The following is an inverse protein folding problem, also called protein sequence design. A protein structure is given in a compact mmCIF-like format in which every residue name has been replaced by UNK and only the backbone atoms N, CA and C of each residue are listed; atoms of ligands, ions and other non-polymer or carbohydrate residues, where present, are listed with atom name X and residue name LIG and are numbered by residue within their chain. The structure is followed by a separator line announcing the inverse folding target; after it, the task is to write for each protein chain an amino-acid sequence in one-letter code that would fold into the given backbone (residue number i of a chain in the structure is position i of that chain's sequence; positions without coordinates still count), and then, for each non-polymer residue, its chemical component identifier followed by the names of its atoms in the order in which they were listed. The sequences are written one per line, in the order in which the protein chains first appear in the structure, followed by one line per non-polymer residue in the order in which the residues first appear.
data_IF_969555171737
#
_entry.id   IF_969555171737
#
_cell.length_a   1.000
_cell.length_b   1.000
_cell.length_c   1.000
_cell.angle_alpha   90.00
_cell.angle_beta   90.00
_cell.angle_gamma   90.00
#
_symmetry.space_group_name_H-M   'P 1'
#
loop_
_entity.id
_entity.type
_entity.pdbx_description
1 polymer ?
#
# COMPACT_ATOMS: atom_id res chain seq x y z
N UNK A 1 2.11 4.09 -15.48
CA UNK A 1 3.53 4.21 -14.55
C UNK A 1 4.93 4.09 -14.61
N UNK A 2 5.08 3.54 -16.13
CA UNK A 2 6.64 3.56 -16.81
C UNK A 2 6.67 4.35 -17.58
N UNK A 3 5.62 4.98 -17.95
CA UNK A 3 5.84 5.99 -18.92
C UNK A 3 6.33 7.54 -18.02
N UNK A 4 5.59 7.45 -16.84
CA UNK A 4 5.56 8.75 -15.44
C UNK A 4 7.22 8.56 -15.06
N UNK A 5 7.52 7.56 -14.72
CA UNK A 5 9.05 7.05 -14.50
C UNK A 5 9.84 7.14 -15.15
N UNK A 6 9.75 6.60 -16.50
CA UNK A 6 10.55 6.82 -17.17
C UNK A 6 11.13 8.34 -18.37
N UNK A 7 9.88 9.75 -17.72
CA UNK A 7 9.90 10.76 -18.38
C UNK A 7 10.86 11.37 -16.61
N UNK A 8 10.84 10.80 -15.55
CA UNK A 8 11.39 11.02 -14.19
C UNK A 8 10.47 12.45 -14.10
N UNK A 9 8.98 12.46 -13.50
CA UNK A 9 8.40 13.13 -13.36
C UNK A 9 7.20 12.67 -12.46
N UNK A 10 6.54 13.40 -11.50
CA UNK A 10 4.98 12.83 -10.67
C UNK A 10 3.92 12.75 -12.04
N UNK A 11 2.94 11.95 -11.65
CA UNK A 11 1.83 11.80 -12.42
C UNK A 11 1.42 13.20 -12.90
N UNK A 12 0.43 13.49 -13.72
CA UNK A 12 -0.57 14.62 -13.64
C UNK A 12 -1.98 13.94 -13.44
N UNK A 13 -2.53 15.44 -12.74
CA UNK A 13 -3.71 14.85 -11.89
C UNK A 13 -4.89 13.78 -12.94
N UNK A 14 -4.69 14.06 -13.99
CA UNK A 14 -5.55 13.07 -14.95
C UNK A 14 -4.81 11.38 -14.73
N UNK A 15 -3.98 11.79 -15.02
CA UNK A 15 -2.79 10.37 -14.73
C UNK A 15 -3.21 9.62 -12.91
N UNK A 16 -3.16 10.57 -12.44
CA UNK A 16 -3.55 10.14 -10.90
C UNK A 16 -4.53 9.65 -10.95
N UNK A 17 -5.78 10.41 -11.09
CA UNK A 17 -6.99 9.69 -11.62
C UNK A 17 -7.21 8.06 -11.61
N UNK A 18 -6.50 7.79 -13.25
CA UNK A 18 -6.15 6.82 -13.88
C UNK A 18 -5.19 5.67 -12.54
N UNK A 19 -4.20 5.57 -11.83
CA UNK A 19 -3.88 5.28 -10.84
C UNK A 19 -4.67 5.00 -9.69
N UNK A 20 -5.32 6.47 -9.25
CA UNK A 20 -6.24 5.59 -7.90
C UNK A 20 -7.21 4.78 -8.42
N UNK A 21 -7.74 4.61 -9.22
CA UNK A 21 -8.48 3.31 -9.94
C UNK A 21 -8.04 1.48 -9.27
N UNK A 22 -6.53 1.77 -9.26
CA UNK A 22 -5.64 0.44 -8.85
C UNK A 22 -6.59 -0.22 -7.77
N UNK A 23 -6.78 -1.47 -7.92
CA UNK A 23 -7.82 -2.04 -7.09
C UNK A 23 -6.44 -3.37 -6.19
N UNK A 24 -5.26 -3.47 -6.98
CA UNK A 24 -4.26 -4.61 -6.53
C UNK A 24 -5.16 -5.48 -7.42
N UNK A 25 -4.27 -6.99 -6.59
CA UNK A 25 -4.24 -8.33 -7.40
C UNK A 25 -5.31 -9.18 -6.76
N UNK A 26 -6.13 -8.72 -5.86
CA UNK A 26 -7.03 -9.16 -5.14
C UNK A 26 -8.10 -9.81 -5.89
N UNK A 27 -8.33 -11.41 -5.52
CA UNK A 27 -9.36 -12.26 -6.35
C UNK A 27 -9.25 -12.49 -8.03
N UNK A 28 -8.08 -12.00 -8.46
CA UNK A 28 -7.33 -12.22 -9.81
C UNK A 28 -6.16 -13.55 -10.08
N UNK A 29 -6.26 -14.67 -9.29
CA UNK A 29 -5.49 -15.62 -8.57
C UNK A 29 -5.55 -16.26 -10.11
N UNK A 30 -6.76 -16.39 -10.38
CA UNK A 30 -6.54 -17.20 -12.03
C UNK A 30 -6.26 -16.69 -13.43
N UNK A 31 -5.56 -15.15 -13.12
CA UNK A 31 -4.76 -14.45 -14.13
C UNK A 31 -3.55 -15.29 -14.13
N UNK A 32 -2.87 -15.56 -12.85
CA UNK A 32 -1.61 -15.79 -12.93
C UNK A 32 -1.41 -17.72 -12.95
N UNK A 33 -2.51 -18.20 -12.87
CA UNK A 33 -2.73 -19.95 -13.81
C UNK A 33 -2.89 -20.34 -15.04
N UNK A 34 -1.29 -20.89 -15.10
CA UNK A 34 -1.43 -20.97 -16.78
C UNK A 34 -2.18 -22.38 -16.70
N UNK A 35 -3.10 -22.71 -16.27
CA UNK A 35 -3.88 -24.17 -16.32
C UNK A 35 -5.44 -23.18 -17.25
N UNK A 36 -5.54 -21.67 -16.82
CA UNK A 36 -6.97 -21.34 -16.88
C UNK A 36 -7.09 -20.70 -18.46
N UNK A 37 -7.65 -22.01 -19.05
CA UNK A 37 -7.24 -21.61 -20.20
C UNK A 37 -8.38 -20.30 -21.01
N UNK A 38 -9.31 -19.95 -20.15
CA UNK A 38 -10.24 -18.16 -20.29
C UNK A 38 -9.40 -16.93 -19.90
N UNK A 39 -7.59 -17.08 -19.28
CA UNK A 39 -7.39 -16.11 -18.73
C UNK A 39 -5.89 -16.35 -19.27
N UNK A 40 -5.99 -16.70 -20.71
CA UNK A 40 -4.36 -17.32 -20.85
C UNK A 40 -3.95 -16.04 -21.67
N UNK A 41 -4.48 -14.98 -22.24
CA UNK A 41 -4.52 -13.70 -22.94
C UNK A 41 -3.39 -12.82 -21.55
N UNK A 42 -4.17 -12.91 -20.66
CA UNK A 42 -3.84 -11.83 -19.23
C UNK A 42 -2.80 -12.44 -18.61
N UNK A 43 -2.56 -14.01 -18.64
CA UNK A 43 -1.08 -14.76 -18.13
C UNK A 43 -0.13 -14.13 -19.07
N UNK A 44 -0.30 -14.74 -19.98
CA UNK A 44 1.20 -14.13 -21.17
C UNK A 44 1.38 -12.91 -20.60
N UNK A 45 0.70 -11.37 -21.12
CA UNK A 45 0.47 -10.17 -20.97
C UNK A 45 0.87 -10.07 -19.74
N UNK A 46 0.66 -10.36 -18.82
CA UNK A 46 1.35 -10.12 -17.55
C UNK A 46 2.45 -10.53 -17.32
N UNK A 47 2.88 -11.68 -17.62
CA UNK A 47 4.46 -12.16 -17.62
C UNK A 47 5.87 -11.75 -18.54
N UNK A 48 4.89 -10.58 -19.89
CA UNK A 48 5.46 -9.76 -20.63
C UNK A 48 5.56 -8.53 -20.02
N UNK A 49 4.82 -7.85 -19.45
CA UNK A 49 4.34 -6.52 -18.50
C UNK A 49 5.56 -6.62 -17.49
N UNK A 50 5.48 -7.65 -16.43
CA UNK A 50 5.95 -7.79 -15.07
C UNK A 50 7.17 -8.31 -15.29
N UNK A 51 8.41 -7.40 -14.62
CA UNK A 51 9.80 -8.60 -14.10
C UNK A 51 9.44 -9.90 -13.21
N UNK A 52 9.89 -10.78 -13.35
CA UNK A 52 9.76 -12.20 -12.80
C UNK A 52 9.96 -11.78 -11.16
N UNK A 53 9.95 -10.92 -10.54
CA UNK A 53 9.74 -10.40 -9.12
C UNK A 53 8.66 -9.69 -8.85
N UNK A 54 8.50 -8.39 -9.38
CA UNK A 54 7.06 -7.77 -9.66
C UNK A 54 5.91 -9.02 -10.08
N UNK A 55 6.13 -9.88 -10.84
CA UNK A 55 4.99 -11.18 -10.99
C UNK A 55 4.85 -11.89 -10.20
N UNK A 56 6.05 -12.50 -8.99
CA UNK A 56 5.81 -13.12 -8.13
C UNK A 56 5.08 -12.32 -7.05
N UNK A 57 5.44 -11.17 -6.80
CA UNK A 57 4.87 -10.57 -5.64
C UNK A 57 3.18 -10.44 -5.67
N UNK A 58 2.99 -9.55 -7.49
CA UNK A 58 1.85 -9.94 -7.42
C UNK A 58 0.68 -10.87 -7.17
N UNK A 59 1.06 -12.30 -7.86
CA UNK A 59 0.71 -13.66 -7.85
C UNK A 59 0.53 -13.42 -6.33
N UNK A 60 1.22 -13.39 -5.25
CA UNK A 60 1.39 -14.17 -4.02
C UNK A 60 0.58 -12.82 -3.13
N UNK A 61 0.29 -11.46 -3.41
CA UNK A 61 -0.92 -10.82 -3.19
C UNK A 61 -1.97 -10.82 -3.63
N UNK A 62 -2.35 -12.12 -4.39
CA UNK A 62 -3.85 -12.20 -5.01
C UNK A 62 -4.57 -12.80 -3.87
N UNK A 63 -4.17 -13.37 -2.77
CA UNK A 63 -5.05 -13.80 -1.87
C UNK A 63 -4.91 -12.77 -0.58
N UNK A 64 -4.21 -11.44 -0.47
CA UNK A 64 -3.85 -10.77 0.71
C UNK A 64 -4.56 -9.44 0.23
N UNK A 65 -4.67 -9.34 -1.03
CA UNK A 65 -5.07 -7.72 -1.26
C UNK A 65 -6.72 -7.65 -0.98
N UNK A 66 -6.79 -6.98 0.55
CA UNK A 66 -8.11 -6.27 0.91
C UNK A 66 -7.86 -5.13 1.72
N UNK A 67 -8.87 -4.21 0.64
CA UNK A 67 -8.80 -2.82 0.89
C UNK A 67 -9.97 -2.76 1.97
N UNK A 68 -9.52 -1.70 3.32
CA UNK A 68 -10.78 -1.34 4.06
C UNK A 68 -11.75 -0.35 3.11
N UNK A 69 -12.91 -0.61 3.75
CA UNK A 69 -13.81 -0.08 3.73
C UNK A 69 -13.86 1.83 3.66
N UNK A 70 -14.27 3.00 2.58
CA UNK A 70 -14.31 3.90 3.25
C UNK A 70 -15.03 4.39 4.24
N UNK A 71 -15.92 3.90 4.79
CA UNK A 71 -16.75 4.34 6.00
C UNK A 71 -15.60 3.80 7.21
N UNK A 72 -15.49 2.54 7.09
CA UNK A 72 -14.28 2.43 8.14
C UNK A 72 -13.39 3.47 8.26
N UNK A 73 -13.10 3.69 7.30
CA UNK A 73 -11.32 4.88 7.42
C UNK A 73 -11.85 6.25 7.75
N UNK A 74 -13.54 6.60 7.58
CA UNK A 74 -14.05 7.67 8.36
C UNK A 74 -14.02 7.69 9.93
N UNK A 75 -14.74 6.54 10.11
CA UNK A 75 -14.69 6.05 11.04
C UNK A 75 -13.79 6.17 11.87
N UNK A 76 -12.99 5.85 11.69
CA UNK A 76 -11.31 5.90 12.12
C UNK A 76 -10.47 7.19 12.25
N UNK A 77 -10.70 7.68 11.63
CA UNK A 77 -10.21 9.24 11.58
C UNK A 77 -11.47 10.50 12.59
N UNK A 78 -12.34 10.11 12.42
CA UNK A 78 -13.43 10.72 13.57
C UNK A 78 -13.35 10.23 14.70
N UNK A 79 -12.64 8.89 15.25
CA UNK A 79 -11.91 8.61 16.24
C UNK A 79 -11.07 9.14 16.58
N UNK A 80 -10.08 9.36 15.74
CA UNK A 80 -8.87 10.79 16.39
C UNK A 80 -9.58 11.66 16.64
N UNK A 81 -10.20 12.82 15.52
CA UNK A 81 -10.49 13.46 16.14
C UNK A 81 -10.85 13.67 17.62
N UNK A 82 -11.96 13.03 18.26
CA UNK A 82 -12.43 12.65 19.12
C UNK A 82 -11.55 12.48 20.30
N UNK A 83 -10.42 12.05 19.81
CA UNK A 83 -9.08 11.61 21.02
C UNK A 83 -7.87 13.50 20.50
N UNK A 84 -8.45 14.10 20.04
CA UNK A 84 -7.81 15.44 20.11
C UNK A 84 -6.74 15.24 19.11
N UNK A 85 -6.82 14.37 18.30
CA UNK A 85 -5.61 14.50 17.12
C UNK A 85 -5.87 15.53 16.18
N UNK A 86 -5.07 16.36 15.72
CA UNK A 86 -5.08 17.08 14.63
C UNK A 86 -3.93 17.33 13.92
N UNK A 87 -2.81 16.90 14.14
CA UNK A 87 -1.37 16.84 13.43
C UNK A 87 -0.55 16.61 14.09
N UNK A 88 0.52 15.90 13.30
CA UNK A 88 1.52 14.64 14.00
C UNK A 88 2.11 13.77 12.41
N UNK A 89 3.46 13.08 12.98
CA UNK A 89 3.36 12.02 12.01
C UNK A 89 2.86 10.70 12.17
N UNK A 90 1.65 10.85 11.17
CA UNK A 90 0.96 9.62 10.67
C UNK A 90 1.60 8.65 9.85
N UNK A 91 1.65 7.28 10.31
CA UNK A 91 2.28 6.05 9.65
C UNK A 91 1.27 5.43 8.92
N UNK A 92 1.11 4.88 7.95
CA UNK A 92 0.26 3.75 7.44
C UNK A 92 1.42 2.49 6.88
N UNK A 93 1.53 1.34 7.75
CA UNK A 93 2.31 0.65 7.58
C UNK A 93 2.38 -0.48 6.96
N UNK A 94 0.97 -0.62 5.77
CA UNK A 94 0.78 -1.38 4.59
C UNK A 94 -0.24 -0.97 3.97
N UNK A 95 0.43 0.35 3.37
CA UNK A 95 -0.93 1.11 2.87
C UNK A 95 -1.07 1.42 1.82
N UNK A 96 -1.23 0.23 0.77
CA UNK A 96 -1.46 -0.12 -0.31
C UNK A 96 -0.93 1.24 -1.07
N UNK A 97 -2.11 1.22 -1.87
CA UNK A 97 -1.90 2.83 -2.43
C UNK A 97 -2.28 4.03 -1.73
N UNK A 98 -2.23 3.92 -0.63
CA UNK A 98 -2.83 5.10 0.40
C UNK A 98 -4.46 5.49 0.74
N UNK A 99 -5.22 4.48 0.82
CA UNK A 99 -6.46 5.31 0.96
C UNK A 99 -6.75 5.91 2.13
N UNK A 100 -6.33 5.50 3.25
CA UNK A 100 -6.13 6.38 4.72
C UNK A 100 -5.98 7.47 4.26
N UNK A 101 -4.65 7.73 3.31
CA UNK A 101 -3.92 9.02 3.23
C UNK A 101 -4.99 9.97 2.37
N UNK A 102 -5.70 9.31 1.26
CA UNK A 102 -6.54 10.28 0.50
C UNK A 102 -8.18 10.21 1.02
N UNK A 103 -8.18 9.51 2.12
CA UNK A 103 -9.52 9.98 2.96
C UNK A 103 -8.94 10.70 4.60
N UNK A 104 -7.67 11.26 4.57
CA UNK A 104 -7.28 12.22 5.76
C UNK A 104 -8.17 13.49 5.94
N UNK A 105 -9.36 13.65 6.71
CA UNK A 105 -9.90 15.02 7.14
C UNK A 105 -9.29 16.28 7.04
N UNK A 106 -9.66 17.61 6.69
CA UNK A 106 -8.89 18.62 6.71
C UNK A 106 -8.19 19.11 7.88
N UNK A 107 -9.03 18.42 9.00
CA UNK A 107 -8.32 19.07 10.52
C UNK A 107 -6.98 18.53 10.42
N UNK A 108 -6.73 17.16 9.44
CA UNK A 108 -5.08 16.34 9.63
C UNK A 108 -4.16 16.51 8.71
N UNK A 109 -4.68 17.56 8.12
CA UNK A 109 -4.17 18.07 6.53
C UNK A 109 -2.30 18.23 6.46
N UNK A 110 -2.09 19.26 7.83
CA UNK A 110 -0.90 19.67 8.28
C UNK A 110 -0.16 18.28 8.85
N UNK A 111 -0.38 17.08 8.92
CA UNK A 111 0.43 16.29 9.37
C UNK A 111 1.27 15.75 8.09
N UNK A 112 2.39 15.27 8.94
CA UNK A 112 3.79 14.31 8.06
C UNK A 112 3.00 13.13 7.61
N UNK A 113 3.03 12.43 6.37
CA UNK A 113 2.63 11.08 5.93
C UNK A 113 4.03 9.94 5.71
N UNK A 114 3.52 8.82 6.51
CA UNK A 114 4.75 7.84 6.49
C UNK A 114 4.05 6.90 5.91
N UNK A 115 4.36 6.31 4.52
CA UNK A 115 3.64 4.78 4.27
C UNK A 115 4.67 3.84 4.10
N UNK A 116 4.26 2.63 4.27
CA UNK A 116 5.30 1.43 3.83
C UNK A 116 4.61 0.88 3.06
N UNK A 117 5.00 -0.03 1.87
CA UNK A 117 4.02 -0.68 1.01
C UNK A 117 5.37 -2.02 0.85
N UNK A 118 5.16 -3.10 0.61
CA UNK A 118 5.85 -4.68 0.14
C UNK A 118 5.53 -4.40 -1.09
N UNK A 119 4.66 -3.95 -1.94
CA UNK A 119 4.39 -4.85 -3.30
C UNK A 119 4.55 -3.64 -3.89
N UNK A 120 5.81 -3.74 -4.74
CA UNK A 120 6.62 -2.44 -5.77
C UNK A 120 5.80 -2.23 -6.54
N UNK A 121 4.76 -2.48 -7.61
CA UNK A 121 4.14 -1.70 -7.70
C UNK A 121 3.22 -0.92 -7.51
N UNK A 122 2.73 -1.66 -6.46
CA UNK A 122 1.50 -0.36 -5.00
C UNK A 122 2.25 0.61 -5.29
N UNK A 123 3.18 0.48 -4.12
CA UNK A 123 4.01 1.16 -3.62
C UNK A 123 4.52 2.31 -4.87
N UNK A 124 4.96 1.70 -5.62
CA UNK A 124 5.45 3.05 -6.83
C UNK A 124 3.79 4.05 -7.36
N UNK A 125 2.69 3.28 -6.88
CA UNK A 125 1.39 4.03 -7.44
C UNK A 125 1.37 4.71 -6.58
N UNK A 126 1.42 4.39 -5.51
CA UNK A 126 1.53 5.49 -3.98
C UNK A 126 2.08 6.71 -4.45
N UNK A 127 3.69 6.66 -4.39
CA UNK A 127 4.43 7.90 -4.23
C UNK A 127 3.47 8.72 -5.71
N UNK A 128 2.96 8.17 -6.84
CA UNK A 128 2.60 8.97 -7.79
C UNK A 128 1.31 9.63 -7.20
N UNK A 129 0.63 9.39 -6.39
CA UNK A 129 -0.37 9.23 -5.79
C UNK A 129 -0.21 10.48 -4.33
N UNK A 130 0.91 10.45 -3.95
CA UNK A 130 1.06 11.35 -2.93
C UNK A 130 2.39 11.57 -2.74
N UNK A 131 3.03 12.62 -3.88
CA UNK A 131 4.52 12.89 -3.61
C UNK A 131 5.34 13.97 -2.69
N UNK A 132 4.25 14.06 -1.60
CA UNK A 132 4.41 15.28 -0.49
C UNK A 132 4.72 13.98 0.59
N UNK A 133 4.29 12.56 0.51
CA UNK A 133 4.47 11.66 1.69
C UNK A 133 5.79 10.60 1.65
N UNK A 134 6.51 10.90 2.56
CA UNK A 134 7.92 9.64 2.63
C UNK A 134 7.01 8.16 2.24
N UNK A 135 7.32 7.71 1.24
CA UNK A 135 6.74 5.81 0.90
C UNK A 135 7.92 5.31 0.11
N UNK A 136 8.10 4.07 1.39
CA UNK A 136 8.92 3.20 1.38
C UNK A 136 8.29 2.09 0.74
N UNK A 137 9.47 1.60 -0.24
CA UNK A 137 8.68 0.30 -0.85
C UNK A 137 9.97 -0.99 -0.24
N UNK A 138 8.92 -1.47 0.84
CA UNK A 138 9.86 -2.53 1.36
C UNK A 138 9.06 -3.62 2.60
N UNK A 139 9.56 -3.95 3.18
CA UNK A 139 8.78 -4.90 4.43
C UNK A 139 8.63 -3.77 5.23
N UNK A 140 7.99 -3.74 6.77
CA UNK A 140 7.78 -2.72 7.94
C UNK A 140 9.17 -3.48 8.42
N UNK A 141 9.34 -4.52 8.38
CA UNK A 141 10.23 -4.56 9.57
C UNK A 141 11.97 -4.32 8.86
N UNK A 142 11.42 -4.03 7.84
CA UNK A 142 13.48 -3.42 7.11
C UNK A 142 13.35 -2.09 7.30
N UNK A 143 12.49 -1.12 8.26
CA UNK A 143 12.29 -0.17 8.33
C UNK A 143 12.76 0.28 9.63
N UNK A 144 13.71 1.65 9.41
CA UNK A 144 14.40 2.56 10.18
C UNK A 144 14.15 3.43 11.12
N UNK A 145 12.84 3.57 11.59
CA UNK A 145 12.25 4.49 12.59
C UNK A 145 12.55 4.56 13.84
N UNK A 146 13.13 5.88 14.82
CA UNK A 146 13.33 6.20 15.54
C UNK A 146 12.39 5.79 16.56
N UNK A 147 12.43 5.21 17.84
CA UNK A 147 11.62 5.19 18.80
C UNK A 147 10.57 6.52 18.97
N UNK A 148 8.83 6.17 19.27
CA UNK A 148 8.56 7.48 19.50
C UNK A 148 8.43 8.40 18.76
N UNK A 149 8.52 8.29 17.09
CA UNK A 149 8.52 9.31 15.75
C UNK A 149 7.37 9.37 15.41
N UNK A 150 6.33 8.24 15.67
CA UNK A 150 5.16 8.43 14.98
C UNK A 150 4.27 8.99 16.05
N UNK A 151 3.47 9.92 16.26
CA UNK A 151 2.36 10.67 16.74
C UNK A 151 0.91 9.65 16.81
N UNK A 152 0.51 8.57 15.59
CA UNK A 152 -0.69 7.80 14.74
C UNK A 152 -0.15 6.94 14.51
N UNK A 153 0.01 5.73 14.28
CA UNK A 153 -0.03 4.45 13.17
C UNK A 153 -1.65 4.20 12.71
N UNK A 154 -2.31 4.67 11.53
CA UNK A 154 -3.36 4.04 11.21
C UNK A 154 -3.13 3.07 9.96
N UNK A 155 -4.34 2.03 10.00
CA UNK A 155 -4.13 1.13 8.64
C UNK A 155 -4.97 -0.10 8.85
N UNK A 156 -5.10 -1.18 8.17
CA UNK A 156 -5.66 -2.62 7.80
C UNK A 156 -3.93 -3.41 7.78
N UNK A 157 -3.74 -3.75 8.47
CA UNK A 157 -2.59 -4.43 8.38
C UNK A 157 -2.96 -6.14 7.99
N UNK A 158 -2.20 -6.93 6.81
CA UNK A 158 -2.47 -8.18 6.62
C UNK A 158 -2.58 -9.06 8.00
N UNK A 159 -3.54 -10.03 7.82
CA UNK A 159 -3.55 -10.98 9.00
C UNK A 159 -3.52 -12.29 8.44
N UNK A 160 -2.98 -12.83 8.83
CA UNK A 160 -3.05 -14.13 8.42
C UNK A 160 -1.97 -15.54 9.23
N UNK A 161 -1.80 -16.75 8.91
CA UNK A 161 -0.96 -17.50 9.69
C UNK A 161 0.62 -17.89 9.09
N UNK A 162 1.08 -16.74 9.06
CA UNK A 162 2.88 -16.73 8.44
C UNK A 162 3.44 -15.60 9.48
N UNK A 163 4.30 -16.03 10.01
CA UNK A 163 4.95 -15.17 10.73
C UNK A 163 6.23 -14.08 10.24
N UNK A 164 5.94 -13.10 10.49
CA UNK A 164 7.19 -12.10 10.03
C UNK A 164 8.23 -12.35 11.10
N UNK A 165 9.54 -12.58 10.51
CA UNK A 165 11.26 -13.05 11.21
C UNK A 165 11.48 -11.45 11.75
N UNK A 166 10.93 -11.09 12.66
CA UNK A 166 11.46 -10.07 13.47
C UNK A 166 12.26 -10.32 14.64
N UNK A 167 13.77 -10.34 14.53
CA UNK A 167 14.67 -10.56 15.80
C UNK A 167 14.35 -10.01 17.12
N UNK A 168 13.44 -8.94 16.88
CA UNK A 168 12.99 -8.02 18.22
C UNK A 168 11.85 -8.56 18.98
N UNK A 169 11.34 -9.48 17.95
CA UNK A 169 9.84 -9.93 18.15
C UNK A 169 9.70 -11.88 18.11
N UNK A 170 10.55 -12.03 17.85
CA UNK A 170 11.29 -13.78 17.29
C UNK A 170 10.88 -14.50 19.29
N UNK A 171 10.95 -13.72 19.84
CA UNK A 171 11.11 -14.44 21.32
C UNK A 171 9.43 -14.67 21.71
N UNK A 172 8.88 -13.62 21.45
CA UNK A 172 7.26 -13.61 21.92
C UNK A 172 6.25 -14.43 20.61
N UNK A 173 5.29 -15.69 21.68
CA UNK A 173 4.82 -16.20 20.96
C UNK A 173 2.92 -15.53 20.96
N UNK A 174 3.29 -14.47 19.82
CA UNK A 174 1.89 -13.99 19.80
C UNK A 174 0.99 -14.98 18.48
#
# INVERSE_FOLDING_TARGET
LEQIEGENRYATPEEQQILSQYVGWGGLADAFDESKSNWSAEYHQLKELLSPEEYRMARESTLNAHYTSPVIIRQMYETLEKMGFSKGNVLEPSMGIGNFFGMMPDSMKESRLYGVELDSITGRIAKQLYPQADVQIKGFEKTDYPNDFFDVAIGNVPFGQYKVADKQYDKNNF
#
